data_IF_838755161476
#
_entry.id   IF_838755161476
#
_cell.length_a   1.000
_cell.length_b   1.000
_cell.length_c   1.000
_cell.angle_alpha   90.00
_cell.angle_beta   90.00
_cell.angle_gamma   90.00
#
_symmetry.space_group_name_H-M   'P 1'
#
loop_
_entity.id
_entity.type
_entity.pdbx_description
1 polymer ?
#
# COMPACT_ATOMS: atom_id res chain seq x y z
N UNK A 1 -7.51 -4.24 22.53
CA UNK A 1 -6.13 -4.36 21.70
C UNK A 1 -5.39 -5.19 20.40
N UNK A 2 -5.34 -6.35 20.97
CA UNK A 2 -5.30 -7.08 19.98
C UNK A 2 -6.58 -7.63 19.07
N UNK A 3 -7.67 -7.73 19.23
CA UNK A 3 -8.76 -7.63 18.31
C UNK A 3 -8.98 -6.65 17.30
N UNK A 4 -8.40 -5.70 18.09
CA UNK A 4 -8.68 -4.21 17.28
C UNK A 4 -7.24 -4.54 15.67
N UNK A 5 -6.00 -4.98 15.90
CA UNK A 5 -4.87 -5.22 15.20
C UNK A 5 -5.23 -6.21 14.50
N UNK A 6 -5.93 -7.36 15.12
CA UNK A 6 -6.47 -8.20 14.10
C UNK A 6 -7.25 -8.26 12.84
N UNK A 7 -8.23 -6.97 13.57
CA UNK A 7 -9.33 -6.74 12.68
C UNK A 7 -8.83 -5.66 11.27
N UNK A 8 -8.02 -4.73 11.60
CA UNK A 8 -7.13 -3.62 10.78
C UNK A 8 -5.95 -4.41 9.67
N UNK A 9 -5.18 -5.67 10.22
CA UNK A 9 -4.40 -6.60 9.25
C UNK A 9 -5.50 -7.15 8.42
N UNK A 10 -6.47 -8.04 9.02
CA UNK A 10 -7.25 -8.73 8.19
C UNK A 10 -8.16 -7.45 7.33
N UNK A 11 -8.31 -6.61 7.40
CA UNK A 11 -8.81 -5.66 6.63
C UNK A 11 -7.95 -5.15 5.37
N UNK A 12 -6.40 -4.71 5.84
CA UNK A 12 -5.06 -4.21 5.23
C UNK A 12 -5.37 -5.72 3.96
N UNK A 13 -5.12 -6.94 4.45
CA UNK A 13 -4.92 -8.12 3.62
C UNK A 13 -6.22 -8.14 2.64
N UNK A 14 -7.03 -7.56 2.61
CA UNK A 14 -8.63 -7.87 2.20
C UNK A 14 -8.42 -6.78 1.15
N UNK A 15 -8.00 -5.87 1.24
CA UNK A 15 -7.67 -4.33 0.41
C UNK A 15 -6.28 -4.93 -0.61
N UNK A 16 -5.32 -5.59 -0.20
CA UNK A 16 -3.82 -5.41 -0.94
C UNK A 16 -5.02 -6.41 -1.98
N UNK A 17 -5.76 -7.81 -1.26
CA UNK A 17 -6.04 -8.76 -2.52
C UNK A 17 -7.20 -8.29 -3.32
N UNK A 18 -7.28 -7.16 -3.25
CA UNK A 18 -9.12 -6.68 -4.36
C UNK A 18 -7.99 -6.33 -5.74
N UNK A 19 -6.68 -5.90 -5.95
CA UNK A 19 -6.14 -5.64 -6.85
C UNK A 19 -5.87 -6.73 -7.81
N UNK A 20 -5.11 -7.57 -7.16
CA UNK A 20 -4.59 -8.68 -7.70
C UNK A 20 -5.82 -9.68 -8.16
N UNK A 21 -6.97 -9.45 -7.50
CA UNK A 21 -7.58 -10.60 -7.54
C UNK A 21 -8.32 -9.98 -9.09
N UNK A 22 -9.26 -8.52 -8.64
CA UNK A 22 -10.16 -7.80 -10.32
C UNK A 22 -9.11 -8.13 -11.21
N UNK A 23 -7.81 -7.56 -11.43
CA UNK A 23 -7.26 -7.19 -12.61
C UNK A 23 -5.40 -7.96 -11.86
N UNK A 24 -5.38 -8.90 -12.39
CA UNK A 24 -4.30 -9.21 -12.14
C UNK A 24 -3.02 -9.39 -13.58
N UNK A 25 -3.91 -8.70 -15.06
CA UNK A 25 -2.91 -8.43 -15.75
C UNK A 25 -2.54 -7.35 -15.60
N UNK A 26 -3.28 -6.29 -15.31
CA UNK A 26 -2.66 -4.64 -14.36
C UNK A 26 -1.94 -4.96 -13.63
N UNK A 27 -2.32 -5.27 -12.52
CA UNK A 27 -1.13 -5.79 -11.16
C UNK A 27 -0.12 -5.98 -11.83
N UNK A 28 0.56 -6.90 -12.56
CA UNK A 28 1.49 -7.83 -12.98
C UNK A 28 2.42 -6.60 -14.24
N UNK A 29 1.69 -5.72 -14.65
CA UNK A 29 1.89 -4.76 -15.38
C UNK A 29 2.61 -3.52 -14.68
N UNK A 30 1.76 -3.05 -13.67
CA UNK A 30 2.25 -2.42 -12.71
C UNK A 30 3.70 -2.85 -11.82
N UNK A 31 3.63 -3.89 -11.00
CA UNK A 31 5.03 -4.52 -10.83
C UNK A 31 6.13 -4.89 -11.70
N UNK A 32 5.66 -4.99 -12.81
CA UNK A 32 7.05 -4.94 -13.78
C UNK A 32 7.48 -3.59 -14.00
N UNK A 33 6.44 -2.33 -13.82
CA UNK A 33 7.15 -1.08 -14.51
C UNK A 33 7.89 -0.12 -12.91
N UNK A 34 7.40 -1.17 -11.58
CA UNK A 34 8.03 -0.37 -10.62
C UNK A 34 9.23 -1.52 -10.73
N UNK A 35 9.78 -2.49 -11.17
CA UNK A 35 11.08 -2.96 -11.43
C UNK A 35 12.37 -2.60 -12.00
N UNK A 36 11.51 -1.57 -13.52
CA UNK A 36 12.15 -0.83 -14.15
C UNK A 36 12.35 0.97 -13.20
N UNK A 37 11.74 1.07 -12.20
CA UNK A 37 11.95 2.11 -11.59
C UNK A 37 13.32 2.38 -10.94
N UNK A 38 14.26 3.26 -10.70
CA UNK A 38 15.43 3.36 -9.63
C UNK A 38 14.76 3.29 -8.51
N UNK A 39 15.89 2.65 -7.81
CA UNK A 39 15.09 2.43 -6.22
C UNK A 39 15.56 3.33 -5.55
N UNK A 40 16.07 4.59 -5.70
CA UNK A 40 15.94 6.33 -5.10
C UNK A 40 14.62 6.42 -5.66
N UNK A 41 13.85 6.44 -6.82
CA UNK A 41 12.52 6.97 -7.15
C UNK A 41 11.36 5.98 -6.09
N UNK A 42 11.61 4.83 -6.18
CA UNK A 42 10.73 4.05 -4.89
C UNK A 42 10.69 3.81 -3.86
N UNK A 43 11.66 4.71 -2.76
CA UNK A 43 12.21 5.47 -1.32
C UNK A 43 11.31 7.14 -1.60
N UNK A 44 11.26 7.42 -2.61
CA UNK A 44 10.75 8.57 -2.36
C UNK A 44 9.52 8.80 -2.54
N UNK A 45 8.85 7.80 -3.13
CA UNK A 45 7.35 7.37 -3.37
C UNK A 45 6.88 6.87 -1.66
N UNK A 46 7.91 5.72 -1.57
CA UNK A 46 7.67 5.13 -0.46
C UNK A 46 7.79 6.25 0.85
N UNK A 47 8.36 7.30 1.09
CA UNK A 47 8.35 8.48 1.77
C UNK A 47 7.18 9.10 1.60
N UNK A 48 7.03 9.31 0.27
CA UNK A 48 5.66 10.69 0.45
C UNK A 48 4.37 9.26 0.92
N UNK A 49 4.09 8.08 0.58
CA UNK A 49 2.66 8.05 1.13
C UNK A 49 3.37 7.22 2.93
N UNK A 50 4.42 7.23 3.07
CA UNK A 50 4.70 7.07 4.32
C UNK A 50 3.97 8.78 5.42
N UNK A 51 4.69 9.52 4.93
CA UNK A 51 4.46 11.08 5.33
C UNK A 51 2.92 11.15 5.12
N UNK A 52 2.22 11.35 3.99
CA UNK A 52 0.64 10.93 3.65
C UNK A 52 -0.50 10.33 4.86
N UNK A 53 0.11 9.08 5.45
CA UNK A 53 -0.11 8.26 5.65
C UNK A 53 -0.18 8.58 7.12
N UNK A 54 1.03 9.28 7.77
CA UNK A 54 1.26 9.97 9.27
C UNK A 54 -0.08 11.18 9.33
N UNK A 55 0.42 12.24 8.27
CA UNK A 55 -0.68 13.37 7.93
C UNK A 55 -2.23 12.95 8.25
N UNK A 56 -2.33 12.05 7.70
CA UNK A 56 -4.22 11.36 7.51
C UNK A 56 -4.17 11.30 8.72
N UNK A 57 -3.32 10.05 9.73
CA UNK A 57 -3.71 9.89 10.94
C UNK A 57 -3.78 11.06 12.00
N UNK A 58 -3.06 11.98 11.87
CA UNK A 58 -2.68 13.32 12.65
C UNK A 58 -4.05 14.64 12.32
N UNK A 59 -4.60 14.03 11.17
CA UNK A 59 -6.07 14.75 10.60
C UNK A 59 -7.19 14.30 11.36
N UNK A 60 -7.14 12.71 11.31
CA UNK A 60 -8.46 11.99 11.87
C UNK A 60 -8.27 11.47 13.05
N UNK A 61 -6.92 11.78 14.07
CA UNK A 61 -6.83 11.61 15.44
C UNK A 61 -6.54 12.78 16.04
#
# INVERSE_FOLDING_TARGET
>A
MLETLLTAVGLYLVLEGIFPFVAPKQWKRTMLEMLRASDDALRICGLLMMLGGVALLYIVR
#
